data_IF_953434755661
#
_entry.id   IF_953434755661
#
_cell.length_a   1.000
_cell.length_b   1.000
_cell.length_c   1.000
_cell.angle_alpha   90.00
_cell.angle_beta   90.00
_cell.angle_gamma   90.00
#
_symmetry.space_group_name_H-M   'P 1'
#
loop_
_entity.id
_entity.type
_entity.pdbx_description
1 polymer ?
#
# COMPACT_ATOMS: atom_id res chain seq x y z
N UNK A 1 -5.56 -12.96 -8.16
CA UNK A 1 -6.27 -12.82 -6.70
C UNK A 1 -6.96 -14.41 -6.39
N UNK A 2 -5.77 -14.64 -5.11
CA UNK A 2 -6.15 -15.67 -4.38
C UNK A 2 -7.81 -16.30 -3.94
N UNK A 3 -8.67 -15.46 -3.93
CA UNK A 3 -9.87 -15.48 -3.70
C UNK A 3 -10.84 -15.09 -5.01
N UNK A 4 -11.81 -15.78 -4.50
CA UNK A 4 -12.70 -15.41 -6.41
C UNK A 4 -13.33 -14.84 -5.44
N UNK A 5 -14.39 -14.92 -4.80
CA UNK A 5 -15.88 -14.03 -3.97
C UNK A 5 -14.88 -13.27 -2.73
N UNK A 6 -15.54 -11.89 -2.25
CA UNK A 6 -15.80 -11.44 -1.71
C UNK A 6 -15.78 -12.09 -0.08
N UNK A 7 -15.52 -11.73 0.98
CA UNK A 7 -15.57 -12.62 2.15
C UNK A 7 -15.80 -12.09 3.17
N UNK A 8 -16.49 -11.26 3.83
CA UNK A 8 -16.76 -10.20 5.21
C UNK A 8 -17.00 -11.21 6.41
N UNK A 9 -16.57 -10.69 7.47
CA UNK A 9 -16.87 -10.57 9.24
C UNK A 9 -18.27 -9.90 9.14
N UNK A 10 -19.10 -10.07 10.06
CA UNK A 10 -20.08 -9.34 10.54
C UNK A 10 -19.74 -7.91 11.12
N UNK A 11 -20.35 -7.04 10.64
CA UNK A 11 -19.88 -5.75 11.47
C UNK A 11 -20.20 -5.57 13.08
N UNK A 12 -20.87 -6.19 13.82
CA UNK A 12 -21.03 -6.88 15.07
C UNK A 12 -19.89 -7.15 15.49
N UNK A 13 -19.79 -7.97 14.73
CA UNK A 13 -17.89 -9.15 15.29
C UNK A 13 -16.75 -8.38 15.52
N UNK A 14 -16.60 -7.61 14.12
CA UNK A 14 -15.64 -6.59 13.97
C UNK A 14 -15.89 -5.16 15.46
N UNK A 15 -16.64 -4.64 15.68
CA UNK A 15 -16.61 -3.82 16.67
C UNK A 15 -16.59 -4.58 18.12
N UNK A 16 -17.08 -5.64 18.46
CA UNK A 16 -16.78 -6.36 19.45
C UNK A 16 -15.30 -6.49 19.89
N UNK A 17 -14.36 -6.90 19.11
CA UNK A 17 -13.46 -7.01 18.66
C UNK A 17 -12.54 -5.83 18.95
N UNK A 18 -13.07 -4.70 18.48
CA UNK A 18 -12.75 -3.21 18.56
C UNK A 18 -12.70 -2.62 19.84
N UNK A 19 -13.87 -3.06 20.57
CA UNK A 19 -13.86 -3.01 21.63
C UNK A 19 -12.91 -3.43 22.42
N UNK A 20 -12.47 -4.72 22.35
CA UNK A 20 -12.47 -5.60 23.60
C UNK A 20 -10.30 -5.43 23.29
N UNK A 21 -9.74 -4.74 21.72
CA UNK A 21 -9.03 -4.01 21.80
C UNK A 21 -8.76 -2.45 22.03
N UNK A 22 -9.78 -1.73 22.15
CA UNK A 22 -9.26 -0.44 22.71
C UNK A 22 -9.54 -0.57 24.60
N UNK A 23 -10.53 -1.41 24.56
CA UNK A 23 -10.58 -1.58 26.12
C UNK A 23 -9.33 -1.95 27.42
N UNK A 24 -9.50 -3.38 26.39
CA UNK A 24 -8.72 -4.55 27.37
C UNK A 24 -6.82 -4.40 27.21
N UNK A 25 -7.02 -4.10 26.06
CA UNK A 25 -5.88 -3.70 25.50
C UNK A 25 -4.48 -2.39 25.10
N UNK A 26 -5.86 -1.39 25.19
CA UNK A 26 -5.21 -0.35 25.08
C UNK A 26 -5.14 0.54 24.13
N UNK A 27 -5.20 -0.44 22.64
CA UNK A 27 -5.10 -0.43 21.27
C UNK A 27 -5.77 1.36 21.00
N UNK A 28 -4.91 2.39 20.40
CA UNK A 28 -5.22 3.76 20.12
C UNK A 28 -5.62 3.44 17.98
N UNK A 29 -4.87 2.42 17.40
CA UNK A 29 -4.87 2.12 16.39
C UNK A 29 -4.60 1.35 15.66
N UNK A 30 -5.94 1.33 14.76
CA UNK A 30 -5.87 -0.31 14.56
C UNK A 30 -6.29 -0.07 12.93
N UNK A 31 -5.30 -0.38 12.02
CA UNK A 31 -5.06 -0.98 10.28
C UNK A 31 -5.73 -2.03 9.54
N UNK A 32 -6.72 -1.93 9.47
CA UNK A 32 -7.42 -3.06 8.65
C UNK A 32 -7.08 -3.46 7.71
N UNK A 33 -6.78 -4.83 7.75
CA UNK A 33 -5.93 -6.08 6.88
C UNK A 33 -6.47 -5.94 5.04
N UNK A 34 -7.87 -5.92 5.43
CA UNK A 34 -8.77 -5.62 3.91
C UNK A 34 -7.45 -5.17 2.60
N UNK A 35 -7.59 -5.79 1.53
CA UNK A 35 -7.41 -5.44 0.16
C UNK A 35 -7.88 -4.15 0.10
N UNK A 36 -9.34 -3.90 0.43
CA UNK A 36 -10.12 -2.85 0.16
C UNK A 36 -11.21 -2.52 0.69
N UNK A 37 -11.38 -1.97 1.63
CA UNK A 37 -12.12 -2.04 2.99
C UNK A 37 -14.09 -1.53 2.47
N UNK A 38 -13.61 -0.71 1.05
CA UNK A 38 -14.67 -0.15 0.77
C UNK A 38 -15.33 -0.70 -0.39
N UNK A 39 -15.32 -2.58 -0.73
CA UNK A 39 -15.77 -3.17 -1.67
C UNK A 39 -17.03 -3.45 -1.80
N UNK A 40 -17.44 -3.16 -0.62
CA UNK A 40 -19.39 -3.09 -0.37
C UNK A 40 -19.50 -2.32 0.08
N UNK A 41 -20.25 -1.01 -0.24
CA UNK A 41 -20.46 0.11 0.20
C UNK A 41 -21.27 0.86 1.27
N UNK A 42 -22.08 -0.83 1.10
CA UNK A 42 -23.40 -0.49 2.39
C UNK A 42 -22.93 -1.01 3.38
N UNK A 43 -22.08 -2.14 3.45
CA UNK A 43 -21.29 -3.01 4.62
C UNK A 43 -19.92 -2.17 5.34
N UNK A 44 -19.19 -1.44 4.33
CA UNK A 44 -18.48 -0.56 5.05
C UNK A 44 -19.19 0.80 6.08
N UNK A 45 -20.11 1.19 5.01
CA UNK A 45 -21.01 2.14 6.00
C UNK A 45 -21.79 1.78 7.16
N UNK A 46 -22.63 0.65 7.31
CA UNK A 46 -22.54 0.09 8.23
C UNK A 46 -21.58 -0.20 9.52
N UNK A 47 -20.82 -0.74 9.57
CA UNK A 47 -19.37 -0.92 9.94
C UNK A 47 -19.04 0.57 10.79
N UNK A 48 -19.04 1.66 9.75
CA UNK A 48 -18.76 2.92 10.18
C UNK A 48 -19.85 3.34 11.19
N UNK A 49 -21.17 3.13 11.25
CA UNK A 49 -22.44 4.18 12.17
C UNK A 49 -22.18 3.43 13.33
N UNK A 50 -21.56 1.97 13.05
CA UNK A 50 -21.40 1.14 14.54
C UNK A 50 -20.37 1.22 15.51
N UNK A 51 -19.39 1.53 14.44
CA UNK A 51 -18.25 2.58 14.74
C UNK A 51 -17.74 3.71 16.00
N UNK A 52 -18.53 4.48 15.36
CA UNK A 52 -19.30 5.83 15.67
C UNK A 52 -19.98 5.97 17.11
N UNK A 53 -21.29 4.55 16.88
CA UNK A 53 -22.10 4.57 18.18
C UNK A 53 -21.32 3.76 19.60
N UNK A 54 -19.97 3.10 18.91
CA UNK A 54 -19.30 2.32 19.96
C UNK A 54 -18.29 3.51 20.73
N UNK A 55 -18.11 4.76 19.87
CA UNK A 55 -17.09 5.39 20.70
C UNK A 55 -15.82 5.55 21.29
N UNK A 56 -15.53 4.66 20.62
CA UNK A 56 -13.76 4.01 20.98
C UNK A 56 -12.31 5.34 21.13
N UNK A 57 -12.83 6.18 20.32
CA UNK A 57 -11.81 6.96 20.29
C UNK A 57 -10.39 6.82 19.67
N UNK A 58 -10.77 5.88 18.54
CA UNK A 58 -9.20 5.18 17.90
C UNK A 58 -8.99 6.03 16.42
N UNK A 59 -8.10 5.56 16.03
CA UNK A 59 -7.09 6.10 14.57
C UNK A 59 -7.10 4.71 13.94
N UNK A 60 -8.16 4.98 12.80
CA UNK A 60 -8.13 3.75 11.73
C UNK A 60 -7.67 4.13 10.42
N UNK A 61 -6.55 3.04 9.72
CA UNK A 61 -6.38 3.26 8.67
C UNK A 61 -6.89 2.17 7.87
N UNK A 62 -7.39 2.78 6.69
CA UNK A 62 -8.03 1.60 5.16
C UNK A 62 -7.13 1.87 4.28
N UNK A 63 -6.99 0.48 3.48
CA UNK A 63 -6.99 0.39 2.05
C UNK A 63 -7.84 0.29 1.47
N UNK A 64 -8.12 1.65 0.39
CA UNK A 64 -9.32 1.52 -0.45
C UNK A 64 -8.72 1.89 -1.63
N UNK A 65 -9.40 1.57 -3.03
CA UNK A 65 -8.93 2.31 -4.17
C UNK A 65 -9.50 3.80 -4.53
N UNK A 66 -8.62 4.18 -5.55
CA UNK A 66 -9.58 5.84 -5.70
C UNK A 66 -10.85 6.00 -6.24
N UNK A 67 -11.43 4.46 -7.30
CA UNK A 67 -12.35 4.78 -7.36
C UNK A 67 -13.29 4.39 -6.31
N UNK A 68 -13.15 3.61 -5.33
CA UNK A 68 -13.94 3.55 -4.39
C UNK A 68 -14.04 5.03 -3.47
N UNK A 69 -13.40 5.59 -3.54
CA UNK A 69 -12.78 6.85 -2.75
C UNK A 69 -13.61 7.87 -2.99
N UNK A 70 -13.29 8.20 -4.67
CA UNK A 70 -14.81 9.03 -5.41
C UNK A 70 -15.86 8.83 -5.22
N UNK A 71 -16.78 7.69 -5.30
CA UNK A 71 -17.84 6.55 -5.24
C UNK A 71 -18.23 6.99 -3.81
N UNK A 72 -17.71 6.74 -2.58
CA UNK A 72 -17.87 7.59 -1.71
C UNK A 72 -17.69 8.81 -1.01
N UNK A 73 -17.74 9.89 -2.05
CA UNK A 73 -17.15 11.12 -1.78
C UNK A 73 -18.33 11.78 -1.32
N UNK A 74 -19.95 11.61 -1.11
CA UNK A 74 -21.14 11.81 0.14
C UNK A 74 -21.12 11.22 1.45
N UNK A 75 -20.22 10.26 1.78
CA UNK A 75 -19.94 9.73 3.42
C UNK A 75 -18.72 9.87 3.33
N UNK A 76 -17.37 10.32 3.10
CA UNK A 76 -16.06 10.76 3.60
C UNK A 76 -16.51 11.19 4.95
N UNK A 77 -17.33 11.94 5.47
CA UNK A 77 -17.88 12.63 6.39
C UNK A 77 -17.69 12.01 7.89
N UNK A 78 -18.28 10.86 7.28
CA UNK A 78 -18.66 9.35 8.14
C UNK A 78 -17.64 8.56 8.35
N UNK A 79 -17.00 8.49 7.14
CA UNK A 79 -15.21 8.07 7.63
C UNK A 79 -14.54 8.41 8.92
N UNK A 80 -14.56 9.78 8.79
CA UNK A 80 -13.43 10.43 9.47
C UNK A 80 -14.39 10.42 10.77
N UNK A 81 -15.35 10.66 11.22
CA UNK A 81 -16.05 10.92 11.77
C UNK A 81 -16.17 9.29 13.26
N UNK A 82 -15.76 8.42 11.94
CA UNK A 82 -15.80 6.91 12.84
C UNK A 82 -14.03 7.13 13.32
N UNK A 83 -13.22 7.85 12.91
CA UNK A 83 -11.91 8.05 13.44
C UNK A 83 -10.97 7.32 12.64
N UNK A 84 -11.58 7.41 11.27
CA UNK A 84 -10.72 7.20 10.03
C UNK A 84 -9.54 8.10 9.70
N UNK A 85 -8.40 8.34 9.92
CA UNK A 85 -7.15 9.27 9.83
C UNK A 85 -6.40 9.04 8.64
N UNK A 86 -6.39 7.68 7.90
CA UNK A 86 -5.70 7.33 7.01
C UNK A 86 -6.39 7.01 5.47
N UNK A 87 -6.20 7.19 4.54
CA UNK A 87 -6.91 6.42 3.99
C UNK A 87 -5.48 5.69 2.40
N UNK A 88 -5.18 4.36 2.48
CA UNK A 88 -3.98 3.76 1.50
C UNK A 88 -4.72 3.50 0.18
N UNK A 89 -3.88 4.21 -0.67
CA UNK A 89 -4.30 4.06 -1.96
C UNK A 89 -3.25 3.40 -2.62
N UNK A 90 -3.39 2.60 -3.59
CA UNK A 90 -2.18 1.91 -4.95
C UNK A 90 -2.89 3.18 -5.72
N UNK A 91 -1.58 3.57 -6.33
CA UNK A 91 -1.59 4.42 -7.48
C UNK A 91 -1.33 3.75 -8.80
N UNK A 92 -1.56 2.96 -9.72
CA UNK A 92 -1.96 1.94 -10.65
C UNK A 92 -0.74 2.48 -11.89
N UNK A 93 -1.26 3.68 -11.97
CA UNK A 93 -0.71 3.95 -13.23
C UNK A 93 0.09 5.85 -13.45
N UNK A 94 0.99 6.09 -13.41
CA UNK A 94 0.95 7.81 -13.57
C UNK A 94 0.95 8.32 -14.77
N UNK A 95 0.98 7.39 -15.98
CA UNK A 95 1.30 7.54 -17.08
C UNK A 95 -0.65 7.58 -17.79
N UNK A 96 -1.07 8.59 -18.72
CA UNK A 96 -2.16 8.20 -19.16
C UNK A 96 -2.24 7.31 -20.15
N UNK A 97 -1.32 6.42 -20.92
CA UNK A 97 -0.97 6.19 -21.65
C UNK A 97 -0.88 4.78 -21.57
N UNK A 98 -2.08 3.88 -21.05
CA UNK A 98 -2.57 2.52 -21.64
C UNK A 98 -4.05 2.31 -20.99
N UNK A 99 -4.81 3.19 -21.95
CA UNK A 99 -6.32 3.24 -22.53
C UNK A 99 -6.23 1.75 -23.96
N UNK A 100 -6.37 0.39 -23.15
CA UNK A 100 -7.27 -0.51 -24.35
C UNK A 100 -8.15 -1.52 -23.48
N UNK A 101 -8.49 -1.09 -23.49
CA UNK A 101 -10.22 -1.55 -23.59
C UNK A 101 -11.03 -2.15 -22.61
N UNK A 102 -10.98 -1.67 -21.49
CA UNK A 102 -12.09 -1.65 -20.55
C UNK A 102 -12.75 -0.80 -19.90
N UNK A 103 -13.25 0.51 -20.37
CA UNK A 103 -14.28 1.39 -19.44
C UNK A 103 -13.50 2.32 -18.66
N UNK A 104 -13.52 3.40 -19.91
CA UNK A 104 -14.06 4.98 -19.47
C UNK A 104 -13.89 5.28 -17.68
N UNK A 105 -12.52 5.92 -17.74
CA UNK A 105 -11.82 7.13 -17.10
C UNK A 105 -10.42 6.99 -16.53
N UNK A 106 -9.64 8.11 -17.19
CA UNK A 106 -8.57 8.22 -16.63
C UNK A 106 -8.28 8.19 -15.37
N UNK A 107 -7.71 6.52 -14.73
CA UNK A 107 -7.37 6.67 -13.46
C UNK A 107 -6.87 7.48 -12.82
N UNK A 108 -5.79 8.24 -13.15
CA UNK A 108 -4.97 9.29 -12.62
C UNK A 108 -5.23 10.43 -12.36
N UNK A 109 -6.72 10.84 -13.41
CA UNK A 109 -7.35 11.89 -12.60
C UNK A 109 -8.57 11.43 -11.81
N UNK A 110 -8.80 9.96 -11.70
CA UNK A 110 -9.62 9.75 -10.23
C UNK A 110 -8.44 9.65 -9.32
N UNK A 111 -7.25 9.22 -9.31
CA UNK A 111 -6.74 9.28 -7.99
C UNK A 111 -6.30 11.03 -7.56
N UNK A 112 -6.28 12.05 -8.37
CA UNK A 112 -6.25 13.18 -7.90
C UNK A 112 -7.25 13.81 -7.51
N UNK A 113 -8.36 13.18 -8.10
CA UNK A 113 -9.98 13.64 -7.32
C UNK A 113 -10.17 13.29 -6.29
N UNK A 114 -9.82 11.75 -5.42
CA UNK A 114 -9.50 10.77 -4.32
C UNK A 114 -8.98 11.69 -3.60
N UNK A 115 -7.56 12.16 -4.04
CA UNK A 115 -6.50 12.54 -2.68
C UNK A 115 -7.08 14.19 -2.14
N UNK A 116 -7.99 14.60 -3.67
CA UNK A 116 -8.52 15.98 -3.08
C UNK A 116 -9.96 15.65 -1.97
N UNK A 117 -10.12 15.12 -2.42
CA UNK A 117 -11.47 14.30 -1.37
C UNK A 117 -11.35 14.18 0.19
N UNK A 118 -10.43 13.29 0.04
CA UNK A 118 -9.59 12.77 1.27
C UNK A 118 -8.68 14.16 2.01
N UNK A 119 -8.48 15.37 1.50
CA UNK A 119 -8.09 16.47 1.96
C UNK A 119 -8.94 17.30 2.73
N UNK A 120 -10.08 17.26 1.77
CA UNK A 120 -11.39 18.39 2.07
C UNK A 120 -12.07 17.67 3.26
N UNK A 121 -11.75 16.40 3.72
CA UNK A 121 -12.42 15.60 4.85
C UNK A 121 -11.53 15.39 5.71
N UNK A 122 -10.09 15.92 5.98
CA UNK A 122 -8.90 16.23 6.69
C UNK A 122 -8.75 14.43 7.18
N UNK A 123 -8.51 14.08 5.69
CA UNK A 123 -8.26 12.42 6.13
C UNK A 123 -6.75 12.46 5.08
N UNK A 124 -5.80 12.15 5.78
CA UNK A 124 -4.36 11.78 5.31
C UNK A 124 -4.70 10.90 3.93
N UNK A 125 -4.33 10.94 3.09
CA UNK A 125 -3.69 10.41 1.67
C UNK A 125 -2.60 9.59 1.61
N UNK A 126 -2.66 8.67 1.72
CA UNK A 126 -0.84 7.90 1.77
C UNK A 126 -0.83 7.16 0.37
N UNK A 127 -0.24 7.32 -0.44
CA UNK A 127 -0.04 6.67 -1.78
C UNK A 127 1.18 6.00 -1.74
N UNK A 128 1.01 4.76 -2.12
CA UNK A 128 1.87 3.68 -2.70
C UNK A 128 2.08 3.73 -3.85
N UNK A 129 3.91 3.74 -4.47
CA UNK A 129 4.56 3.92 -5.72
C UNK A 129 5.19 2.80 -5.63
N UNK A 130 5.31 2.06 -6.88
CA UNK A 130 6.07 0.44 -7.15
C UNK A 130 7.11 1.56 -7.89
N UNK A 131 8.57 1.21 -7.75
CA UNK A 131 9.66 1.13 -8.15
C UNK A 131 10.08 0.16 -9.07
N UNK A 132 10.11 -0.30 -9.96
CA UNK A 132 11.12 -1.45 -11.24
C UNK A 132 9.71 -2.43 -11.91
N UNK A 133 8.71 -1.49 -12.14
CA UNK A 133 7.84 -2.21 -12.60
C UNK A 133 8.38 -1.59 -14.29
N UNK A 134 8.35 -0.49 -14.18
CA UNK A 134 8.76 -0.23 -15.84
C UNK A 134 10.29 -0.49 -15.77
N UNK A 135 11.21 -0.01 -16.81
CA UNK A 135 12.00 0.30 -17.32
C UNK A 135 12.83 1.31 -16.55
N UNK A 136 13.51 1.13 -15.49
CA UNK A 136 13.80 2.47 -14.52
C UNK A 136 15.04 3.21 -15.11
N UNK A 137 14.85 4.03 -15.43
CA UNK A 137 15.36 5.26 -15.48
C UNK A 137 15.78 6.53 -15.08
N UNK A 138 16.80 7.69 -14.80
CA UNK A 138 16.77 8.82 -14.41
C UNK A 138 15.19 10.04 -15.12
N UNK A 139 15.13 9.39 -16.22
CA UNK A 139 14.12 10.12 -17.56
C UNK A 139 12.82 9.26 -16.80
N UNK A 140 12.48 8.45 -16.10
CA UNK A 140 11.25 7.61 -15.98
C UNK A 140 11.18 8.11 -14.54
N UNK A 141 12.31 8.03 -13.48
CA UNK A 141 12.20 8.79 -11.93
C UNK A 141 11.80 10.02 -12.02
N UNK A 142 12.25 11.18 -13.15
CA UNK A 142 11.92 12.15 -12.87
C UNK A 142 10.26 12.10 -13.64
N UNK A 143 9.71 11.44 -14.26
CA UNK A 143 8.66 11.77 -14.69
C UNK A 143 7.32 11.10 -13.52
N UNK A 144 7.97 9.83 -13.00
CA UNK A 144 7.15 9.96 -11.82
C UNK A 144 7.50 10.53 -10.78
N UNK A 145 8.25 11.16 -10.13
CA UNK A 145 8.18 12.17 -9.87
C UNK A 145 7.55 13.52 -9.65
N UNK A 146 7.19 14.20 -11.25
CA UNK A 146 6.23 15.04 -11.72
C UNK A 146 4.98 14.66 -11.20
N UNK A 147 4.08 13.65 -11.99
CA UNK A 147 3.31 12.62 -11.31
C UNK A 147 3.25 12.68 -10.15
N UNK A 148 3.87 12.62 -9.28
CA UNK A 148 3.23 12.33 -7.69
C UNK A 148 2.49 13.78 -7.09
N UNK A 149 3.99 14.89 -7.70
CA UNK A 149 3.61 16.68 -7.21
C UNK A 149 2.70 16.94 -7.59
N UNK A 150 1.57 16.47 -8.99
CA UNK A 150 0.60 16.98 -9.87
C UNK A 150 -0.57 15.94 -8.80
N UNK A 151 -0.28 14.49 -8.44
CA UNK A 151 -0.94 13.91 -7.53
C UNK A 151 -1.39 14.37 -6.00
N UNK A 152 -0.16 15.03 -5.56
CA UNK A 152 -0.27 16.02 -4.04
C UNK A 152 -0.71 14.97 -3.09
N UNK A 153 -0.75 13.58 -3.10
CA UNK A 153 -0.94 13.11 -1.84
C UNK A 153 -0.22 13.93 -0.27
N UNK A 154 -0.61 13.28 0.78
CA UNK A 154 0.23 13.70 2.31
C UNK A 154 1.40 13.25 2.35
N UNK A 155 1.30 11.74 2.07
CA UNK A 155 2.73 10.97 2.26
C UNK A 155 2.55 10.11 1.12
N UNK A 156 3.65 9.97 0.56
CA UNK A 156 4.51 8.95 -0.32
C UNK A 156 5.42 7.99 0.32
N UNK A 157 4.71 6.50 0.47
CA UNK A 157 5.27 4.97 0.38
C UNK A 157 5.97 4.51 -0.75
N UNK A 158 6.75 4.90 -1.33
CA UNK A 158 7.66 4.42 -2.02
C UNK A 158 8.26 2.73 -2.00
N UNK A 159 7.77 1.74 -2.87
CA UNK A 159 7.88 0.67 -2.59
C UNK A 159 9.12 0.06 -3.87
N UNK A 160 9.98 -1.42 -3.49
CA UNK A 160 10.20 -2.23 -4.85
C UNK A 160 9.47 -2.97 -4.98
N UNK A 161 9.54 -3.54 -6.88
CA UNK A 161 8.94 -4.81 -7.18
C UNK A 161 9.84 -5.88 -6.54
N UNK A 162 8.85 -6.42 -5.62
CA UNK A 162 9.14 -8.07 -5.30
C UNK A 162 8.08 -8.92 -6.28
N UNK A 163 9.00 -9.90 -7.16
CA UNK A 163 8.51 -10.77 -8.29
C UNK A 163 8.23 -12.03 -6.94
N UNK A 164 7.26 -12.28 -6.32
CA UNK A 164 6.92 -13.53 -5.42
C UNK A 164 6.29 -14.70 -6.49
N UNK A 165 7.29 -15.78 -6.38
CA UNK A 165 6.95 -16.60 -7.99
C UNK A 165 5.28 -17.09 -7.64
N UNK A 166 4.76 -16.54 -7.15
CA UNK A 166 2.96 -17.13 -7.19
C UNK A 166 2.19 -15.88 -8.01
N UNK A 167 2.84 -14.59 -7.73
CA UNK A 167 2.17 -13.44 -8.47
C UNK A 167 2.53 -13.42 -9.69
N UNK A 168 1.65 -12.57 -10.31
CA UNK A 168 1.95 -12.39 -12.23
C UNK A 168 3.27 -12.21 -12.66
N UNK A 169 3.81 -10.78 -12.06
CA UNK A 169 5.29 -10.53 -11.82
C UNK A 169 5.97 -11.37 -12.07
N UNK A 170 6.16 -12.49 -10.76
CA UNK A 170 7.01 -13.49 -10.38
C UNK A 170 6.95 -14.62 -11.45
N UNK A 171 5.98 -14.98 -11.93
CA UNK A 171 6.26 -16.24 -13.45
C UNK A 171 6.64 -15.00 -14.43
N UNK A 172 6.68 -14.07 -14.88
CA UNK A 172 7.42 -13.38 -15.81
C UNK A 172 8.31 -13.09 -15.68
N UNK A 173 8.97 -12.80 -14.87
CA UNK A 173 10.48 -12.45 -14.43
C UNK A 173 11.59 -13.56 -14.66
N UNK A 174 12.36 -13.43 -15.29
CA UNK A 174 13.44 -14.10 -15.51
C UNK A 174 14.50 -14.09 -14.16
N UNK A 175 14.53 -15.13 -13.51
CA UNK A 175 15.23 -15.38 -11.95
C UNK A 175 16.81 -14.88 -12.53
N UNK A 176 17.37 -14.76 -13.43
CA UNK A 176 19.04 -14.08 -13.43
C UNK A 176 18.73 -12.72 -13.30
N UNK A 177 17.66 -11.99 -13.35
CA UNK A 177 17.61 -10.49 -12.71
C UNK A 177 17.03 -10.54 -11.61
N UNK A 178 17.31 -11.53 -10.65
CA UNK A 178 17.23 -11.51 -9.12
C UNK A 178 18.60 -11.44 -8.40
N UNK A 179 18.35 -10.46 -7.53
CA UNK A 179 19.96 -9.50 -7.30
C UNK A 179 20.19 -9.53 -5.53
N UNK A 180 19.31 -9.71 -4.87
CA UNK A 180 18.58 -10.19 -3.76
C UNK A 180 18.30 -11.83 -3.24
N UNK A 181 18.72 -12.44 -3.23
CA UNK A 181 18.14 -13.68 -2.33
C UNK A 181 17.57 -14.22 -0.99
N UNK A 182 17.87 -13.41 0.02
CA UNK A 182 17.80 -13.36 1.40
C UNK A 182 16.20 -13.19 1.38
N UNK A 183 15.29 -14.03 1.69
CA UNK A 183 14.08 -13.55 1.52
C UNK A 183 13.46 -12.85 2.76
N UNK A 184 14.40 -12.56 3.63
CA UNK A 184 14.32 -11.49 4.48
C UNK A 184 14.30 -10.22 3.96
N UNK A 185 14.71 -9.81 2.97
CA UNK A 185 15.03 -8.75 2.17
C UNK A 185 13.98 -8.07 0.93
N UNK A 186 12.70 -9.64 1.04
CA UNK A 186 11.93 -9.65 0.13
C UNK A 186 10.48 -8.80 0.85
N UNK A 187 10.90 -7.93 1.09
CA UNK A 187 9.82 -6.75 2.00
C UNK A 187 9.09 -5.78 1.62
N UNK A 188 9.39 -5.86 -0.12
CA UNK A 188 8.79 -4.55 -0.79
C UNK A 188 10.15 -2.85 -0.55
N UNK A 189 10.34 -2.87 0.78
CA UNK A 189 11.56 -2.03 1.08
C UNK A 189 13.05 -2.22 0.52
N UNK A 190 13.13 -3.44 -0.05
CA UNK A 190 14.82 -3.53 -0.44
C UNK A 190 14.20 -4.14 -2.30
N UNK A 191 15.80 -3.49 -2.94
CA UNK A 191 15.88 -3.82 -4.30
C UNK A 191 15.64 -5.68 -4.17
N UNK A 192 15.06 -6.29 -4.65
CA UNK A 192 15.12 -7.66 -5.55
C UNK A 192 15.78 -7.80 -6.86
N UNK A 193 15.23 -6.96 -7.65
CA UNK A 193 15.49 -7.17 -9.26
C UNK A 193 16.38 -6.13 -9.53
N UNK A 194 17.16 -6.52 -10.91
CA UNK A 194 17.92 -5.62 -11.29
C UNK A 194 16.90 -4.84 -12.18
N UNK A 195 17.19 -3.80 -12.43
CA UNK A 195 16.71 -2.95 -13.32
C UNK A 195 17.85 -3.09 -14.70
N UNK A 196 16.91 -2.50 -15.84
CA UNK A 196 17.92 -2.20 -17.00
C UNK A 196 18.95 -1.09 -17.05
N UNK A 197 18.19 -0.08 -16.63
CA UNK A 197 19.39 1.37 -16.59
C UNK A 197 20.18 1.78 -15.70
N UNK A 198 19.73 1.68 -14.61
CA UNK A 198 20.32 1.69 -13.53
C UNK A 198 21.27 1.01 -12.83
N UNK A 199 22.32 1.38 -12.02
CA UNK A 199 22.63 0.84 -10.55
C UNK A 199 22.00 0.57 -9.25
N UNK A 200 21.80 -0.36 -8.78
CA UNK A 200 20.77 -0.47 -7.34
C UNK A 200 21.15 0.80 -6.36
N UNK A 201 22.24 1.12 -6.69
CA UNK A 201 22.87 2.78 -5.85
C UNK A 201 22.33 3.75 -6.24
N UNK A 202 22.24 3.98 -7.87
CA UNK A 202 21.27 4.92 -8.50
C UNK A 202 20.10 5.29 -8.83
N UNK A 203 19.16 3.85 -8.41
CA UNK A 203 17.80 3.68 -8.44
C UNK A 203 17.74 3.92 -6.77
N UNK A 204 18.29 3.36 -5.69
CA UNK A 204 18.39 3.66 -4.49
C UNK A 204 18.08 5.50 -4.07
N UNK A 205 19.39 6.07 -4.89
CA UNK A 205 19.60 7.33 -4.51
C UNK A 205 18.63 8.18 -5.47
N UNK A 206 17.54 7.95 -6.32
CA UNK A 206 16.94 8.13 -7.43
C UNK A 206 15.03 8.33 -6.50
N UNK A 207 14.96 7.12 -5.56
CA UNK A 207 13.85 6.85 -4.72
C UNK A 207 13.70 8.07 -3.79
N UNK A 208 15.26 8.03 -2.81
CA UNK A 208 15.02 8.42 -1.30
C UNK A 208 15.20 10.12 -1.96
N UNK A 209 15.85 10.98 -2.83
CA UNK A 209 15.60 12.07 -3.58
C UNK A 209 13.92 12.34 -3.70
N UNK A 210 13.44 11.27 -4.46
CA UNK A 210 12.19 11.90 -4.60
C UNK A 210 11.62 11.46 -3.51
N UNK A 211 11.40 10.50 -2.25
CA UNK A 211 11.16 10.70 -1.00
C UNK A 211 11.00 12.23 -0.62
N UNK A 212 12.55 12.55 -0.20
CA UNK A 212 13.23 13.69 0.76
C UNK A 212 12.39 14.91 -0.26
N UNK A 213 12.51 15.11 -1.53
CA UNK A 213 12.15 16.39 -2.15
C UNK A 213 10.63 16.35 -1.87
N UNK A 214 9.66 15.06 -2.22
CA UNK A 214 8.59 14.99 -2.26
C UNK A 214 7.43 15.36 -0.75
N UNK A 215 8.39 15.08 0.24
CA UNK A 215 7.71 15.79 1.88
C UNK A 215 8.19 16.97 2.02
N UNK A 216 9.48 17.05 0.99
CA UNK A 216 9.90 18.92 1.68
C UNK A 216 8.99 19.76 0.63
N UNK A 217 8.86 19.57 -0.01
CA UNK A 217 7.83 20.48 -1.34
C UNK A 217 7.06 21.81 -0.37
N UNK A 218 7.03 22.66 -1.20
CA UNK A 218 6.16 24.13 -0.24
C UNK A 218 4.79 23.83 -0.08
N UNK A 219 4.12 23.44 -0.34
CA UNK A 219 2.56 22.59 -0.52
C UNK A 219 2.43 21.85 1.06
N UNK A 220 3.63 21.26 1.05
CA UNK A 220 3.35 19.87 2.01
C UNK A 220 4.12 20.74 3.57
N UNK A 221 4.84 21.80 3.51
CA UNK A 221 5.46 22.57 4.67
C UNK A 221 4.06 23.09 4.86
N UNK A 222 3.96 23.88 3.99
CA UNK A 222 2.48 24.52 4.23
C UNK A 222 1.29 24.56 4.84
N UNK A 223 1.18 23.20 4.45
CA UNK A 223 -0.22 22.32 5.03
C UNK A 223 0.04 22.20 6.31
N UNK A 224 1.76 21.54 6.66
CA UNK A 224 2.25 20.90 8.30
C UNK A 224 2.35 22.32 9.35
N UNK A 225 2.56 23.64 8.45
CA UNK A 225 2.41 25.10 9.46
C UNK A 225 1.14 25.46 9.51
N UNK A 226 0.16 25.54 8.88
CA UNK A 226 -1.28 26.23 8.66
C UNK A 226 -2.17 25.24 8.50
N UNK A 227 -2.32 24.16 8.71
CA UNK A 227 -3.58 23.30 8.75
C UNK A 227 -4.34 23.51 9.88
N UNK A 228 -5.46 23.16 10.02
CA UNK A 228 -6.50 23.79 10.77
C UNK A 228 -7.28 23.16 12.23
N UNK A 229 -7.01 21.54 11.10
CA UNK A 229 -7.11 20.24 12.40
C UNK A 229 -6.09 19.67 12.77
N UNK A 230 -6.41 19.87 14.10
CA UNK A 230 -4.88 19.45 15.18
C UNK A 230 -4.60 18.33 14.93
N UNK A 231 -5.88 16.98 15.02
CA UNK A 231 -5.62 15.88 14.60
C UNK A 231 -4.94 15.61 13.73
N UNK A 232 -5.01 16.05 12.75
CA UNK A 232 -3.97 15.57 11.33
C UNK A 232 -3.02 16.63 11.42
N UNK A 233 -2.97 17.81 12.05
CA UNK A 233 -1.58 18.21 12.43
C UNK A 233 -0.47 17.29 13.06
N UNK A 234 -0.70 16.49 14.19
CA UNK A 234 -0.72 15.91 14.92
C UNK A 234 0.65 14.53 14.78
N UNK A 235 -0.84 13.81 14.08
CA UNK A 235 -0.76 12.57 13.14
C UNK A 235 0.59 12.58 11.94
N UNK A 236 0.38 13.87 11.49
CA UNK A 236 1.26 14.02 9.84
C UNK A 236 2.69 14.52 10.71
N UNK A 237 2.93 15.18 11.76
CA UNK A 237 4.03 15.43 12.52
C UNK A 237 4.49 14.44 12.92
N UNK A 238 3.73 13.21 13.42
CA UNK A 238 4.07 11.86 13.88
C UNK A 238 4.71 10.80 12.90
N UNK A 239 4.40 11.16 11.90
CA UNK A 239 4.44 10.21 10.77
C UNK A 239 5.35 10.75 9.72
N UNK A 240 5.91 12.15 9.67
CA UNK A 240 7.06 12.75 9.26
C UNK A 240 8.38 12.34 10.13
N UNK A 241 8.28 12.50 11.42
CA UNK A 241 9.37 12.05 12.54
C UNK A 241 9.86 10.41 12.13
N UNK A 242 8.60 9.41 12.20
CA UNK A 242 8.47 8.74 11.28
C UNK A 242 9.48 8.16 10.35
N UNK A 243 8.94 8.80 9.08
CA UNK A 243 9.24 8.62 7.75
C UNK A 243 11.03 9.10 8.13
N UNK A 244 11.04 10.22 8.83
CA UNK A 244 12.79 10.90 8.61
C UNK A 244 13.68 9.64 9.37
N UNK A 245 13.14 8.91 10.24
CA UNK A 245 13.90 7.56 11.29
C UNK A 245 13.91 6.69 10.03
N UNK A 246 12.94 6.16 9.56
CA UNK A 246 12.72 5.04 9.03
C UNK A 246 13.79 5.37 7.57
N UNK A 247 13.93 6.55 6.70
CA UNK A 247 14.79 6.86 5.44
C UNK A 247 15.99 6.69 6.20
N UNK A 248 16.43 7.26 7.11
CA UNK A 248 17.76 6.64 7.88
C UNK A 248 18.56 5.77 7.87
N UNK A 249 17.14 4.08 8.57
CA UNK A 249 17.79 2.86 9.17
C UNK A 249 17.80 2.06 7.45
N UNK A 250 17.23 2.81 6.52
CA UNK A 250 16.96 2.07 5.18
C UNK A 250 18.73 2.54 4.57
N UNK A 251 18.70 4.06 4.58
CA UNK A 251 20.01 4.44 4.13
C UNK A 251 21.31 3.50 4.77
N UNK A 252 21.26 3.32 5.94
CA UNK A 252 22.32 2.46 7.02
C UNK A 252 22.23 1.26 6.39
N UNK A 253 21.09 0.69 6.11
CA UNK A 253 21.13 -1.13 6.05
C UNK A 253 21.05 -1.08 4.65
N UNK A 254 20.85 -0.04 3.65
CA UNK A 254 21.32 -0.09 2.13
C UNK A 254 22.98 -0.03 1.81
N UNK A 255 23.79 0.28 3.19
CA UNK A 255 25.17 0.53 2.80
C UNK A 255 26.17 -0.10 3.54
N UNK A 256 25.73 -0.67 4.55
CA UNK A 256 26.29 -1.65 5.62
C UNK A 256 25.68 -3.38 5.87
N UNK A 257 24.31 -3.64 5.60
CA UNK A 257 23.95 -4.82 5.45
C UNK A 257 23.37 -5.15 4.16
N UNK A 258 23.03 -4.40 3.00
CA UNK A 258 22.46 -4.90 1.82
C UNK A 258 23.28 -5.16 0.99
N UNK A 259 23.64 -6.92 1.09
CA UNK A 259 24.33 -7.22 0.13
C UNK A 259 24.11 -7.82 -1.38
N UNK A 260 24.08 -7.54 -2.53
CA UNK A 260 23.65 -8.04 -3.67
C UNK A 260 23.90 -9.10 -4.40
N UNK A 261 23.87 -9.96 -4.79
CA UNK A 261 24.31 -10.94 -5.76
C UNK A 261 24.44 -10.68 -7.10
N UNK A 262 25.39 -10.67 -8.15
CA UNK A 262 25.48 -10.97 -9.10
C UNK A 262 24.11 -10.92 -9.85
N UNK A 263 24.02 -10.65 -10.93
CA UNK A 263 23.41 -10.52 -11.96
C UNK A 263 23.50 -12.03 -12.91
N UNK A 264 22.46 -12.72 -12.74
CA UNK A 264 22.55 -13.94 -13.70
C UNK A 264 22.74 -14.96 -12.64
N UNK A 265 23.48 -14.79 -11.41
CA UNK A 265 23.78 -15.66 -10.07
C UNK A 265 22.74 -16.71 -9.74
N UNK A 266 21.60 -16.27 -10.40
CA UNK A 266 20.37 -16.87 -9.83
C UNK A 266 19.47 -17.67 -10.93
N UNK A 267 19.61 -19.11 -10.53
CA UNK A 267 18.92 -19.83 -11.53
C UNK A 267 17.25 -19.95 -11.38
N UNK A 268 16.88 -19.73 -10.21
CA UNK A 268 15.44 -19.78 -9.83
C UNK A 268 14.70 -18.69 -8.65
N UNK A 269 13.53 -18.00 -8.84
CA UNK A 269 13.15 -17.45 -7.92
C UNK A 269 13.31 -17.81 -6.22
N UNK A 270 13.47 -17.41 -5.83
CA UNK A 270 13.52 -17.96 -4.10
C UNK A 270 12.31 -18.61 -3.76
N UNK A 271 11.92 -19.45 -2.83
CA UNK A 271 10.54 -19.79 -2.58
C UNK A 271 9.25 -20.73 -3.91
N UNK A 272 10.14 -20.70 -5.13
CA UNK A 272 9.35 -21.48 -5.68
C UNK A 272 9.77 -22.98 -5.67
N UNK A 273 8.83 -24.01 -5.86
CA UNK A 273 8.79 -25.39 -5.09
C UNK A 273 9.80 -26.32 -6.03
N UNK A 274 10.79 -27.01 -6.22
CA UNK A 274 11.20 -28.07 -7.20
C UNK A 274 10.15 -28.91 -7.89
N UNK A 275 10.10 -28.47 -9.18
CA UNK A 275 9.57 -29.38 -10.07
C UNK A 275 9.66 -30.52 -9.80
N UNK A 276 10.27 -31.32 -9.04
CA UNK A 276 10.55 -33.01 -8.57
C UNK A 276 9.76 -33.33 -7.68
N UNK A 277 8.54 -32.36 -6.74
CA UNK A 277 7.62 -32.84 -5.59
C UNK A 277 6.33 -33.12 -6.30
N UNK A 278 7.11 -34.34 -7.20
CA UNK A 278 5.25 -35.20 -7.65
C UNK A 278 3.97 -34.85 -6.44
N UNK A 279 2.94 -34.46 -6.86
CA UNK A 279 1.91 -34.54 -6.74
C UNK A 279 2.01 -35.64 -5.45
N UNK A 280 2.36 -35.32 -4.27
CA UNK A 280 1.48 -36.12 -2.69
C UNK A 280 0.20 -35.83 -2.22
N UNK A 281 -1.01 -36.05 -2.72
CA UNK A 281 -2.21 -35.87 -2.19
C UNK A 281 -2.38 -36.64 -1.03
N UNK A 282 -1.87 -35.55 -0.15
CA UNK A 282 -1.71 -35.06 1.57
C UNK A 282 -3.24 -34.84 1.88
N UNK A 283 -4.10 -35.32 1.92
CA UNK A 283 -5.52 -35.47 3.20
C UNK A 283 -6.15 -34.20 2.70
N UNK A 284 -7.26 -34.16 2.13
CA UNK A 284 -8.53 -33.69 2.46
C UNK A 284 -9.27 -35.14 2.74
N UNK A 285 -9.27 -35.78 3.60
CA UNK A 285 -9.60 -36.24 4.20
C UNK A 285 -11.51 -35.84 4.83
N UNK A 286 -12.54 -35.89 3.77
CA UNK A 286 -13.58 -36.43 3.99
C UNK A 286 -14.07 -36.20 5.46
N UNK A 287 -14.58 -35.26 5.58
CA UNK A 287 -15.66 -34.75 6.60
C UNK A 287 -16.89 -35.37 6.23
N UNK A 288 -17.95 -36.34 6.34
CA UNK A 288 -19.10 -36.63 5.86
C UNK A 288 -20.37 -35.53 5.99
N UNK A 289 -20.82 -34.73 5.24
CA UNK A 289 -22.09 -33.95 5.17
C UNK A 289 -22.89 -34.90 5.21
N UNK A 290 -23.58 -35.34 6.64
CA UNK A 290 -24.80 -35.68 7.17
C UNK A 290 -25.86 -34.76 6.55
N UNK A 291 -26.46 -35.50 5.26
CA UNK A 291 -27.79 -34.83 4.67
C UNK A 291 -28.62 -35.59 5.53
N UNK A 292 -29.57 -35.18 6.66
CA UNK A 292 -31.07 -35.75 6.69
C UNK A 292 -31.67 -34.85 7.71
N UNK A 293 -33.05 -34.46 6.59
CA UNK A 293 -34.00 -33.77 7.48
C UNK A 293 -34.29 -32.93 7.93
#
# INVERSE_FOLDING_TARGET
>A
MFWKKWRHRSTDDLVIQMKILAKDYGVKIIWFADENFAADRDVAKELLEKIIEADLGLSLNLNMTAADVVRDADILPLYKKAGVDYIVMGVESLKDDVIVDIRKNNPFEISKQAVRLLRENNIISLTNIIYGLEEESWKTLFEKFKGMLELDSDILNAMYLTPHFWTSDGKSTDPRNIIQQDLAKWSYRNQVIATPHLKPFELFLGVKLTEALYHLRPQALLRLAFHKDQRYLQIMRDSMLTGIRVVFAEIWEFLFDTKFSPQGSTEKIPGQPNKNIESSPLILEQLPISQKN
#
